data_IF_683170487189
#
_entry.id   IF_683170487189
#
_cell.length_a   1.000
_cell.length_b   1.000
_cell.length_c   1.000
_cell.angle_alpha   90.00
_cell.angle_beta   90.00
_cell.angle_gamma   90.00
#
_symmetry.space_group_name_H-M   'P 1'
#
loop_
_entity.id
_entity.type
_entity.pdbx_description
1 polymer ?
#
# COMPACT_ATOMS: atom_id res chain seq x y z
N UNK A 1 25.86 10.74 6.62
CA UNK A 1 25.36 10.10 7.97
C UNK A 1 24.92 9.45 8.05
N UNK A 2 25.10 7.76 8.44
CA UNK A 2 24.76 6.85 8.28
C UNK A 2 23.20 6.72 9.99
N UNK A 3 21.77 6.84 8.92
CA UNK A 3 21.11 6.76 9.66
C UNK A 3 20.74 5.24 9.89
N UNK A 4 20.65 4.04 11.21
CA UNK A 4 20.42 3.11 11.07
C UNK A 4 19.26 2.82 10.26
N UNK A 5 19.33 1.70 9.08
CA UNK A 5 17.92 0.73 8.76
C UNK A 5 17.29 0.18 9.45
N UNK A 6 15.63 0.60 9.10
CA UNK A 6 15.12 -0.10 9.90
C UNK A 6 14.43 -1.23 8.95
N UNK A 7 13.63 -2.24 9.55
CA UNK A 7 13.44 -2.96 8.88
C UNK A 7 11.74 -2.84 9.16
N UNK A 8 10.89 -2.69 7.63
CA UNK A 8 9.66 -2.48 7.57
C UNK A 8 8.54 -3.44 7.26
N UNK A 9 7.75 -3.76 7.26
CA UNK A 9 6.57 -4.90 6.91
C UNK A 9 5.62 -4.22 6.51
N UNK A 10 5.08 -4.51 4.80
CA UNK A 10 4.00 -4.42 4.32
C UNK A 10 3.12 -5.18 3.29
N UNK A 11 2.51 -5.43 3.50
CA UNK A 11 1.59 -6.60 3.24
C UNK A 11 2.06 -7.75 3.47
N UNK A 12 2.69 -8.33 1.90
CA UNK A 12 3.64 -9.62 2.30
C UNK A 12 5.10 -9.67 2.27
N UNK A 13 5.58 -8.52 2.13
CA UNK A 13 6.87 -8.14 1.72
C UNK A 13 7.26 -7.22 3.33
N UNK A 14 8.91 -7.42 3.18
CA UNK A 14 9.86 -6.62 4.38
C UNK A 14 10.82 -6.23 3.25
N UNK A 15 11.30 -5.39 3.53
CA UNK A 15 12.69 -4.91 3.29
C UNK A 15 12.89 -3.28 4.30
N UNK A 16 14.31 -3.03 4.33
CA UNK A 16 15.24 -2.07 4.85
C UNK A 16 15.00 -0.77 4.40
N UNK A 17 14.73 0.62 5.23
CA UNK A 17 15.15 2.17 4.94
C UNK A 17 15.85 2.54 6.00
N UNK A 18 16.90 3.24 5.30
CA UNK A 18 16.93 4.31 6.65
C UNK A 18 16.57 5.30 6.77
N UNK A 19 15.50 5.25 7.22
CA UNK A 19 14.35 6.07 7.43
C UNK A 19 14.03 6.43 9.61
N UNK A 20 13.63 7.23 9.70
CA UNK A 20 13.04 7.75 11.19
C UNK A 20 11.96 7.37 11.20
N UNK A 21 11.12 6.92 10.11
CA UNK A 21 10.09 6.73 10.15
C UNK A 21 8.56 7.77 10.33
N UNK A 22 9.35 8.57 10.28
CA UNK A 22 7.99 10.25 10.32
C UNK A 22 7.70 9.85 8.90
N UNK A 23 6.11 10.88 8.41
CA UNK A 23 5.93 10.97 7.41
C UNK A 23 5.42 9.94 6.32
N UNK A 24 5.95 8.85 7.11
CA UNK A 24 5.39 7.16 5.98
C UNK A 24 4.48 7.55 6.12
N UNK A 25 3.48 7.74 4.25
CA UNK A 25 2.40 7.87 3.73
C UNK A 25 1.97 6.19 4.04
N UNK A 26 0.91 5.35 3.75
CA UNK A 26 0.46 4.18 3.71
C UNK A 26 -1.11 3.73 3.88
N UNK A 27 -1.17 3.15 2.24
CA UNK A 27 -2.23 2.71 1.91
C UNK A 27 -2.76 0.99 1.98
N UNK A 28 -3.46 0.07 2.77
CA UNK A 28 -3.79 -0.96 2.57
C UNK A 28 -5.18 -1.55 2.50
N UNK A 29 -5.63 -1.97 1.77
CA UNK A 29 -6.91 -2.63 0.97
C UNK A 29 -6.94 -3.75 0.72
N UNK A 30 -8.20 -4.58 1.27
CA UNK A 30 -8.35 -5.76 0.94
C UNK A 30 -9.99 -5.31 0.61
N UNK A 31 -10.24 -6.39 -0.65
CA UNK A 31 -11.78 -6.16 -1.45
C UNK A 31 -11.94 -4.77 -1.73
N UNK A 32 -10.64 -4.23 -2.50
CA UNK A 32 -10.76 -2.73 -3.17
C UNK A 32 -11.11 -1.70 -2.07
N UNK A 33 -10.90 -2.24 -0.50
CA UNK A 33 -11.63 -1.18 0.73
C UNK A 33 -10.38 -0.64 1.39
N UNK A 34 -9.90 0.49 1.82
CA UNK A 34 -8.69 0.60 2.37
C UNK A 34 -9.38 0.03 3.87
N UNK A 35 -8.15 -0.44 4.85
CA UNK A 35 -8.08 -0.87 6.51
C UNK A 35 -7.27 0.11 6.62
N UNK A 36 -7.91 1.00 8.00
CA UNK A 36 -6.75 2.11 8.55
C UNK A 36 -6.84 2.00 9.91
N UNK A 37 -5.91 2.07 10.49
CA UNK A 37 -5.68 2.09 11.76
C UNK A 37 -6.23 3.86 12.13
N UNK A 38 -7.26 3.60 13.25
CA UNK A 38 -8.09 4.73 13.24
C UNK A 38 -7.61 5.09 14.51
N UNK A 39 -7.48 4.84 15.72
CA UNK A 39 -6.90 4.45 16.84
C UNK A 39 -5.67 3.34 17.69
N UNK A 40 -5.50 3.69 18.58
CA UNK A 40 -4.54 2.45 19.27
C UNK A 40 -5.32 2.82 20.96
N UNK A 41 -6.39 3.16 20.75
CA UNK A 41 -7.33 3.37 22.17
C UNK A 41 -8.85 2.75 22.15
N UNK A 42 -8.36 1.76 21.06
CA UNK A 42 -10.24 1.59 20.41
C UNK A 42 -11.15 1.61 21.34
N UNK A 43 -11.22 0.42 22.35
CA UNK A 43 -12.21 0.27 23.51
C UNK A 43 -13.12 1.68 24.01
N UNK A 44 -12.25 2.66 24.72
CA UNK A 44 -12.53 4.09 24.94
C UNK A 44 -13.22 4.88 23.92
N UNK A 45 -12.71 4.55 22.70
CA UNK A 45 -12.79 5.29 21.62
C UNK A 45 -14.14 4.58 20.50
N UNK A 46 -14.18 3.46 20.44
CA UNK A 46 -15.38 3.02 19.76
C UNK A 46 -16.39 4.05 19.97
N UNK A 47 -17.23 3.84 21.15
CA UNK A 47 -18.63 4.24 21.31
C UNK A 47 -18.61 5.60 20.84
N UNK A 48 -17.70 6.12 20.65
CA UNK A 48 -17.95 7.89 20.31
C UNK A 48 -17.85 7.79 18.56
N UNK A 49 -16.64 7.25 18.01
CA UNK A 49 -16.48 6.62 16.75
C UNK A 49 -18.29 6.43 16.07
N UNK A 50 -18.18 5.43 16.55
CA UNK A 50 -19.88 4.58 16.39
C UNK A 50 -20.82 5.29 16.24
N UNK A 51 -20.67 6.75 17.47
CA UNK A 51 -21.78 7.82 17.26
C UNK A 51 -21.88 9.03 16.21
N UNK A 52 -20.55 9.29 16.41
CA UNK A 52 -20.09 10.25 15.32
C UNK A 52 -20.45 10.06 13.84
N UNK A 53 -20.19 8.84 13.52
CA UNK A 53 -20.73 8.34 11.98
C UNK A 53 -22.20 7.74 12.62
N UNK A 54 -23.00 7.69 13.62
CA UNK A 54 -24.43 8.00 12.99
C UNK A 54 -24.77 9.38 13.18
N UNK A 55 -24.17 10.42 13.54
CA UNK A 55 -24.33 11.45 13.79
C UNK A 55 -24.56 12.14 12.29
N UNK A 56 -23.18 12.00 11.68
CA UNK A 56 -23.15 12.17 10.27
C UNK A 56 -24.04 11.90 9.56
N UNK A 57 -24.66 10.90 9.69
CA UNK A 57 -25.34 10.01 9.04
C UNK A 57 -26.75 10.70 8.85
N UNK A 58 -27.55 11.44 10.49
CA UNK A 58 -28.96 11.44 10.81
C UNK A 58 -28.60 13.31 10.32
N UNK A 59 -27.41 13.95 10.35
CA UNK A 59 -27.40 15.18 9.39
C UNK A 59 -27.40 15.19 8.06
N UNK A 60 -27.26 14.04 7.61
CA UNK A 60 -27.43 13.96 6.04
C UNK A 60 -29.09 13.02 5.43
N UNK A 61 -29.84 12.69 6.77
CA UNK A 61 -31.30 12.26 6.82
C UNK A 61 -32.30 13.61 6.78
N UNK A 62 -31.91 14.40 7.31
CA UNK A 62 -32.61 16.03 7.79
C UNK A 62 -32.59 16.65 6.33
N UNK A 63 -31.75 16.10 5.36
CA UNK A 63 -31.73 16.49 4.03
C UNK A 63 -32.35 16.07 2.91
N UNK A 64 -32.48 14.32 3.52
CA UNK A 64 -32.88 13.35 2.09
C UNK A 64 -32.12 12.48 1.61
N UNK A 65 -30.84 13.06 2.28
CA UNK A 65 -29.72 12.74 0.86
C UNK A 65 -29.54 10.89 1.61
N UNK A 66 -29.46 10.29 2.77
CA UNK A 66 -29.24 9.28 3.49
C UNK A 66 -30.22 9.03 4.56
N UNK A 67 -29.98 8.04 4.56
CA UNK A 67 -31.26 7.45 6.35
C UNK A 67 -30.09 6.36 7.04
N UNK A 68 -29.78 6.14 8.61
CA UNK A 68 -29.76 5.43 8.96
C UNK A 68 -30.12 4.06 9.37
N UNK A 69 -30.16 3.19 9.15
CA UNK A 69 -30.58 1.85 8.88
C UNK A 69 -30.53 0.96 10.12
N UNK A 70 -29.41 0.61 10.15
CA UNK A 70 -28.90 -0.09 11.85
C UNK A 70 -27.05 -0.34 11.88
N UNK A 71 -27.03 -0.55 13.33
CA UNK A 71 -25.55 -0.86 13.84
C UNK A 71 -25.66 -2.75 13.92
N UNK A 72 -24.56 -2.92 13.64
CA UNK A 72 -24.67 -4.37 13.76
C UNK A 72 -23.50 -4.64 14.27
N UNK A 73 -23.46 -5.55 15.56
CA UNK A 73 -22.14 -5.76 16.59
C UNK A 73 -21.36 -7.11 15.68
N UNK A 74 -20.00 -7.00 15.98
CA UNK A 74 -18.35 -7.94 15.63
C UNK A 74 -18.55 -8.59 17.13
N UNK A 75 -18.34 -9.66 16.53
CA UNK A 75 -17.15 -10.77 17.92
C UNK A 75 -16.22 -10.15 18.15
N UNK A 76 -15.83 -9.76 19.14
CA UNK A 76 -14.80 -8.73 20.04
C UNK A 76 -15.14 -7.34 20.16
N UNK A 77 -16.02 -7.16 19.91
CA UNK A 77 -16.83 -5.58 20.12
C UNK A 77 -17.12 -4.18 18.82
N UNK A 78 -16.12 -4.91 18.08
CA UNK A 78 -16.15 -4.07 16.84
C UNK A 78 -17.63 -3.52 16.20
N UNK A 79 -18.15 -2.96 15.32
CA UNK A 79 -19.23 -2.90 14.86
C UNK A 79 -19.20 -2.81 13.29
N UNK A 80 -20.49 -2.77 12.76
CA UNK A 80 -20.80 -2.18 11.25
C UNK A 80 -21.82 -1.25 11.48
N UNK A 81 -21.82 0.22 11.25
CA UNK A 81 -22.67 1.43 10.91
C UNK A 81 -23.59 1.20 9.22
N UNK A 82 -24.48 1.10 9.26
CA UNK A 82 -25.44 0.85 8.02
C UNK A 82 -26.28 2.22 7.51
N UNK A 83 -26.05 2.82 6.54
CA UNK A 83 -27.13 3.74 6.21
C UNK A 83 -27.05 3.31 4.76
N UNK A 84 -28.10 4.30 4.39
CA UNK A 84 -28.62 3.82 3.00
C UNK A 84 -29.23 5.30 2.21
N UNK A 85 -28.91 5.69 0.64
CA UNK A 85 -29.16 6.21 0.53
C UNK A 85 -30.07 5.71 -1.07
N UNK A 86 -29.34 5.95 -2.16
CA UNK A 86 -29.72 4.82 -3.48
C UNK A 86 -29.39 3.59 -3.18
N UNK A 87 -28.29 3.50 -2.80
CA UNK A 87 -27.14 2.24 -1.91
C UNK A 87 -27.12 2.05 -0.81
N UNK A 88 -26.93 0.88 0.15
CA UNK A 88 -26.33 0.95 1.53
C UNK A 88 -25.00 1.36 1.20
N UNK A 89 -24.17 2.12 2.34
CA UNK A 89 -23.12 2.30 2.78
C UNK A 89 -22.90 1.54 4.28
N UNK A 90 -21.58 1.38 4.49
CA UNK A 90 -21.13 0.89 5.59
C UNK A 90 -19.82 1.45 6.27
N UNK A 91 -20.08 1.97 7.20
CA UNK A 91 -18.65 2.16 8.19
C UNK A 91 -18.48 1.02 9.23
N UNK A 92 -17.32 0.57 9.00
CA UNK A 92 -16.92 -1.36 9.59
C UNK A 92 -16.28 -0.60 10.66
N UNK A 93 -16.02 -0.96 11.94
CA UNK A 93 -15.04 -0.57 13.04
C UNK A 93 -14.13 -2.16 13.64
N UNK A 94 -13.64 -2.28 13.39
CA UNK A 94 -12.64 -3.73 13.73
C UNK A 94 -11.66 -3.24 15.02
N UNK A 95 -12.76 -3.99 16.15
CA UNK A 95 -12.13 -3.78 17.31
C UNK A 95 -10.96 -5.25 17.87
N UNK A 96 -9.77 -4.76 17.84
CA UNK A 96 -8.08 -5.93 18.22
C UNK A 96 -8.33 -6.57 19.72
N UNK A 97 -8.21 -7.66 20.13
CA UNK A 97 -7.69 -7.83 21.64
C UNK A 97 -6.75 -6.83 22.08
N UNK A 98 -6.03 -6.11 21.70
CA UNK A 98 -5.13 -5.74 21.90
C UNK A 98 -5.67 -3.72 21.66
N UNK A 99 -6.88 -3.63 21.82
CA UNK A 99 -7.23 -2.26 21.70
C UNK A 99 -6.86 -1.58 20.96
N UNK A 100 -6.63 -1.89 19.33
CA UNK A 100 -6.01 -1.02 18.30
C UNK A 100 -7.43 -1.61 17.28
N UNK A 101 -8.12 -0.25 16.68
CA UNK A 101 -9.45 -0.37 16.19
C UNK A 101 -8.89 0.59 14.60
N UNK A 102 -9.03 -0.28 13.65
CA UNK A 102 -9.44 -0.16 12.69
C UNK A 102 -10.60 0.25 11.42
N UNK A 103 -10.60 0.88 10.29
CA UNK A 103 -11.97 1.44 9.93
C UNK A 103 -11.51 1.22 8.66
N UNK A 104 -13.22 0.77 8.16
CA UNK A 104 -13.28 0.47 6.38
C UNK A 104 -14.58 1.04 6.24
N UNK A 105 -14.45 1.83 5.03
CA UNK A 105 -15.59 2.41 4.17
C UNK A 105 -16.12 1.55 3.23
N UNK A 106 -17.48 1.47 3.06
CA UNK A 106 -17.88 0.82 1.81
C UNK A 106 -18.67 1.93 1.60
N UNK A 107 -18.51 2.43 -0.11
CA UNK A 107 -19.77 3.52 -0.11
C UNK A 107 -20.45 2.72 -1.22
N UNK A 108 -21.30 1.98 -1.42
CA UNK A 108 -22.13 1.46 -2.24
C UNK A 108 -22.05 0.12 -2.43
N UNK A 109 -22.99 -0.82 -1.93
CA UNK A 109 -23.54 -1.80 -1.97
C UNK A 109 -24.94 -1.86 -2.28
N UNK A 110 -25.68 -3.16 -3.14
CA UNK A 110 -26.79 -3.23 -3.88
C UNK A 110 -27.62 -3.61 -2.40
N UNK A 111 -28.74 -3.31 -2.41
CA UNK A 111 -29.67 -4.09 -1.82
C UNK A 111 -29.39 -5.61 -1.53
N UNK A 112 -29.67 -6.50 -3.00
CA UNK A 112 -29.21 -8.07 -2.68
C UNK A 112 -27.82 -8.21 -2.54
N UNK A 113 -26.84 -7.27 -1.69
CA UNK A 113 -25.56 -7.64 -1.43
C UNK A 113 -25.47 -7.14 -0.52
N UNK A 114 -26.36 -6.60 0.57
CA UNK A 114 -25.91 -6.35 1.81
C UNK A 114 -25.62 -7.14 3.05
N UNK A 115 -26.63 -8.51 3.12
CA UNK A 115 -26.00 -9.75 4.04
C UNK A 115 -24.77 -10.07 3.42
N UNK A 116 -24.75 -10.31 1.73
CA UNK A 116 -23.11 -10.96 2.10
C UNK A 116 -22.19 -10.04 2.44
N UNK A 117 -22.12 -8.84 2.25
CA UNK A 117 -21.37 -7.39 2.77
C UNK A 117 -21.16 -8.09 3.96
N UNK A 118 -22.51 -7.43 4.90
CA UNK A 118 -22.26 -8.11 6.06
C UNK A 118 -21.66 -8.81 6.61
N UNK A 119 -21.89 -10.20 5.88
CA UNK A 119 -20.89 -11.56 6.29
C UNK A 119 -19.81 -11.32 5.84
N UNK A 120 -19.15 -10.74 4.89
CA UNK A 120 -17.80 -10.35 4.72
C UNK A 120 -16.87 -9.89 5.56
N UNK A 121 -17.95 -8.79 6.61
CA UNK A 121 -17.26 -7.88 7.46
C UNK A 121 -16.76 -8.71 8.40
N UNK A 122 -17.61 -9.71 8.93
CA UNK A 122 -17.58 -10.57 10.05
C UNK A 122 -17.14 -11.40 9.74
N UNK A 123 -16.23 -11.88 8.46
CA UNK A 123 -15.22 -12.68 8.12
C UNK A 123 -13.85 -12.06 8.34
N UNK A 124 -13.88 -10.54 7.73
CA UNK A 124 -12.68 -10.15 7.94
C UNK A 124 -12.39 -9.57 9.31
N UNK A 125 -13.30 -9.32 10.25
CA UNK A 125 -13.26 -9.07 11.41
C UNK A 125 -12.48 -10.16 12.55
N UNK A 126 -12.96 -11.55 11.99
CA UNK A 126 -11.83 -12.86 12.52
C UNK A 126 -10.08 -12.66 12.08
N UNK A 127 -10.09 -12.42 10.71
CA UNK A 127 -8.13 -12.50 10.32
C UNK A 127 -8.04 -11.26 10.83
N UNK A 128 -8.40 -10.09 11.69
CA UNK A 128 -7.85 -9.19 11.66
C UNK A 128 -7.05 -8.84 13.20
N UNK A 129 -5.86 -9.02 13.39
CA UNK A 129 -5.01 -9.16 14.66
C UNK A 129 -3.80 -7.79 15.06
N UNK A 130 -3.65 -7.66 16.13
CA UNK A 130 -2.95 -6.26 16.61
C UNK A 130 -1.56 -7.35 16.67
N UNK A 131 -0.22 -6.38 16.38
CA UNK A 131 1.23 -6.61 16.20
C UNK A 131 1.57 -5.52 16.36
N UNK A 132 3.05 -5.39 16.77
CA UNK A 132 4.06 -4.12 17.36
C UNK A 132 4.42 -3.70 15.82
N UNK A 133 4.63 -2.72 15.39
CA UNK A 133 5.21 -2.73 14.25
C UNK A 133 6.36 -2.79 13.84
N UNK A 134 7.38 -2.84 14.82
CA UNK A 134 8.46 -3.31 14.58
C UNK A 134 9.08 -4.80 14.78
N UNK A 135 8.17 -5.45 15.11
CA UNK A 135 8.03 -7.36 15.50
C UNK A 135 7.59 -7.70 14.22
N UNK A 136 8.21 -8.59 12.98
CA UNK A 136 8.12 -9.38 11.87
C UNK A 136 6.62 -10.22 12.19
N UNK A 137 5.64 -10.20 11.67
CA UNK A 137 4.18 -10.87 11.53
C UNK A 137 4.59 -12.20 11.17
N UNK A 138 3.45 -13.07 11.27
CA UNK A 138 3.42 -14.37 11.25
C UNK A 138 3.82 -14.62 9.75
N UNK A 139 4.50 -15.59 9.01
CA UNK A 139 5.06 -15.70 7.98
C UNK A 139 3.29 -16.29 6.87
N UNK A 140 3.58 -15.92 5.55
CA UNK A 140 2.17 -15.87 4.62
C UNK A 140 1.04 -14.99 5.01
N UNK A 141 1.16 -14.07 6.07
CA UNK A 141 0.23 -13.16 6.68
C UNK A 141 0.41 -11.78 5.89
N UNK A 142 -0.74 -10.85 6.29
CA UNK A 142 -0.60 -9.54 5.05
C UNK A 142 -0.35 -8.52 6.05
N UNK A 143 0.39 -8.12 6.53
CA UNK A 143 1.36 -6.84 7.29
C UNK A 143 -0.07 -5.45 6.97
N UNK A 144 -0.24 -4.83 8.33
CA UNK A 144 -0.60 -3.62 7.91
C UNK A 144 -0.20 -2.90 8.87
N UNK A 145 -0.62 -1.16 9.09
CA UNK A 145 -0.28 -0.59 10.09
C UNK A 145 -0.52 -1.23 11.56
N UNK A 146 0.17 -1.13 12.69
CA UNK A 146 0.23 -1.95 13.82
C UNK A 146 -0.64 -2.82 14.10
N UNK A 147 -1.00 -4.24 12.66
CA UNK A 147 -1.41 -5.22 13.06
C UNK A 147 -0.92 -6.38 11.94
N UNK A 148 -1.87 -7.33 11.31
CA UNK A 148 -1.77 -7.86 10.23
C UNK A 148 -2.81 -8.80 10.09
N UNK A 149 -3.38 -9.68 8.96
CA UNK A 149 -4.29 -10.17 9.08
C UNK A 149 -4.12 -11.64 8.16
N UNK A 150 -4.55 -12.71 8.92
CA UNK A 150 -3.85 -14.24 8.50
C UNK A 150 -5.50 -14.62 7.36
N UNK A 151 -5.27 -13.29 6.18
CA UNK A 151 -6.03 -13.84 4.86
C UNK A 151 -5.79 -14.99 4.40
N UNK A 152 -6.76 -16.05 3.78
CA UNK A 152 -6.36 -16.95 2.90
C UNK A 152 -5.73 -17.04 1.43
N UNK A 153 -4.38 -17.69 1.37
CA UNK A 153 -3.98 -17.66 0.08
C UNK A 153 -4.93 -17.61 -1.14
N UNK A 154 -4.80 -16.39 -1.57
CA UNK A 154 -5.28 -15.78 -3.17
C UNK A 154 -7.00 -15.98 -3.33
N UNK A 155 -7.80 -15.68 -1.97
CA UNK A 155 -9.05 -15.70 -1.69
C UNK A 155 -9.38 -14.01 -1.83
N UNK A 156 -8.51 -13.02 -1.39
CA UNK A 156 -8.75 -11.84 -1.32
C UNK A 156 -7.71 -10.85 -2.25
N UNK A 157 -8.81 -9.55 -2.71
CA UNK A 157 -7.89 -8.83 -3.26
C UNK A 157 -7.12 -8.09 -2.55
N UNK A 158 -5.76 -8.04 -2.42
CA UNK A 158 -5.04 -7.16 -1.50
C UNK A 158 -4.22 -6.31 -2.51
N UNK A 159 -4.36 -5.23 -1.25
CA UNK A 159 -3.35 -4.24 -1.94
C UNK A 159 -2.41 -3.51 -1.22
N UNK A 160 -1.27 -3.20 -1.46
CA UNK A 160 -0.39 -1.84 -0.27
C UNK A 160 -0.04 -0.93 -1.28
N UNK A 161 0.09 0.44 -1.09
CA UNK A 161 0.63 1.59 -2.05
C UNK A 161 1.16 2.18 -0.15
N UNK A 162 2.99 2.35 -0.39
CA UNK A 162 3.49 2.99 0.18
C UNK A 162 4.49 4.03 -0.18
N UNK A 163 4.23 5.51 0.40
CA UNK A 163 5.56 6.33 0.30
C UNK A 163 6.17 6.73 1.38
N UNK A 164 7.88 6.31 1.30
CA UNK A 164 8.59 6.08 2.13
C UNK A 164 9.71 7.33 2.06
N UNK A 165 9.86 8.86 3.12
CA UNK A 165 10.48 9.28 3.00
C UNK A 165 12.21 9.24 3.46
N UNK A 166 12.86 9.25 3.03
CA UNK A 166 14.18 8.87 3.41
C UNK A 166 15.00 9.43 4.44
N UNK A 167 14.88 9.57 5.42
CA UNK A 167 15.33 10.94 6.57
C UNK A 167 16.76 11.00 6.09
N UNK A 168 17.67 10.21 6.07
CA UNK A 168 19.65 9.97 5.51
C UNK A 168 19.63 10.99 4.72
N UNK A 169 19.12 11.06 3.61
CA UNK A 169 18.87 12.28 2.74
C UNK A 169 17.84 12.92 2.16
N UNK A 170 17.63 13.91 2.24
CA UNK A 170 16.69 14.59 1.73
C UNK A 170 16.56 15.00 0.62
N UNK A 171 15.57 14.28 -0.09
CA UNK A 171 15.05 15.16 -1.73
C UNK A 171 14.69 13.40 -2.04
N UNK A 172 14.94 12.15 -1.29
CA UNK A 172 14.92 10.88 -2.09
C UNK A 172 13.64 10.68 -1.55
N UNK A 173 12.40 10.31 -2.29
CA UNK A 173 11.61 9.66 -2.16
C UNK A 173 11.32 8.16 -2.91
N UNK A 174 10.57 7.26 -1.74
CA UNK A 174 10.71 5.77 -2.15
C UNK A 174 9.28 5.49 -1.79
N UNK A 175 8.68 4.60 -3.21
CA UNK A 175 7.08 3.94 -3.06
C UNK A 175 7.19 3.04 -3.10
N UNK A 176 6.40 2.13 -2.75
CA UNK A 176 6.32 0.53 -2.52
C UNK A 176 4.75 0.18 -3.21
N UNK A 177 4.39 -0.56 -4.21
CA UNK A 177 3.55 -0.89 -4.27
C UNK A 177 3.16 -2.36 -4.26
N UNK A 178 2.07 -2.94 -3.73
CA UNK A 178 1.57 -4.32 -4.34
C UNK A 178 0.04 -4.81 -4.69
N UNK A 179 -0.16 -5.02 -5.78
CA UNK A 179 -1.55 -5.81 -5.90
C UNK A 179 -1.63 -6.75 -6.95
N UNK A 180 -3.07 -7.95 -5.88
CA UNK A 180 -2.94 -9.02 -6.59
C UNK A 180 -4.12 -8.51 -7.95
N UNK A 181 -3.35 -8.98 -9.16
CA UNK A 181 -3.21 -8.54 -10.30
C UNK A 181 -4.48 -9.97 -11.05
N UNK A 182 -5.40 -9.57 -11.75
CA UNK A 182 -5.88 -10.69 -12.69
C UNK A 182 -4.78 -10.85 -14.16
N UNK A 183 -4.30 -10.04 -14.96
CA UNK A 183 -3.87 -10.40 -15.71
C UNK A 183 -2.52 -9.67 -15.80
N UNK A 184 -0.96 -9.83 -16.00
CA UNK A 184 0.01 -9.15 -16.06
C UNK A 184 -0.07 -8.07 -17.56
N UNK A 185 0.76 -6.70 -17.15
CA UNK A 185 1.25 -5.91 -18.06
C UNK A 185 2.36 -6.14 -18.73
N UNK A 186 2.46 -6.20 -20.34
CA UNK A 186 3.88 -6.15 -20.83
C UNK A 186 4.98 -5.83 -19.68
N UNK A 187 5.95 -6.67 -19.47
CA UNK A 187 6.99 -6.29 -18.35
C UNK A 187 7.65 -5.01 -18.55
N UNK A 188 8.76 -4.20 -17.56
CA UNK A 188 8.95 -3.63 -17.33
C UNK A 188 9.84 -2.87 -18.44
N UNK A 189 10.71 -3.63 -18.76
CA UNK A 189 11.51 -3.80 -20.05
C UNK A 189 11.47 -4.03 -21.38
N UNK A 190 10.19 -4.34 -21.99
CA UNK A 190 9.31 -4.41 -22.87
C UNK A 190 8.61 -3.03 -23.07
N UNK A 191 8.34 -2.70 -21.96
CA UNK A 191 7.46 -1.28 -21.83
C UNK A 191 8.31 -0.11 -21.96
N UNK A 192 9.81 -0.13 -21.51
CA UNK A 192 10.57 0.80 -21.93
C UNK A 192 11.28 0.81 -23.14
N UNK A 193 11.20 -0.12 -24.06
CA UNK A 193 11.94 -0.69 -25.63
C UNK A 193 10.88 0.39 -26.09
N UNK A 194 9.52 -0.70 -25.80
CA UNK A 194 8.17 -0.68 -26.92
C UNK A 194 7.90 1.37 -26.88
N UNK A 195 8.53 2.28 -26.29
CA UNK A 195 8.65 3.73 -25.74
C UNK A 195 9.89 4.06 -26.31
N UNK A 196 10.96 3.49 -26.35
CA UNK A 196 12.03 4.28 -26.94
C UNK A 196 12.16 3.90 -28.42
N UNK A 197 11.76 2.80 -28.95
CA UNK A 197 11.52 2.60 -30.44
C UNK A 197 10.97 3.39 -31.17
N UNK A 198 9.56 4.58 -31.00
CA UNK A 198 9.03 5.03 -31.50
C UNK A 198 7.52 4.35 -31.65
N UNK A 199 7.40 3.17 -30.81
CA UNK A 199 5.79 2.86 -31.45
C UNK A 199 4.94 2.91 -30.39
N UNK A 200 5.15 3.97 -29.51
CA UNK A 200 4.62 4.47 -28.86
C UNK A 200 5.00 6.55 -28.35
N UNK A 201 4.31 7.52 -29.42
CA UNK A 201 4.76 8.70 -29.24
C UNK A 201 3.79 9.60 -27.96
N UNK A 202 4.22 9.16 -26.87
CA UNK A 202 3.97 10.34 -25.65
C UNK A 202 4.86 11.15 -25.21
N UNK A 203 4.32 12.19 -24.15
CA UNK A 203 5.17 12.91 -23.35
C UNK A 203 6.20 12.80 -22.79
N UNK A 204 6.14 11.29 -22.20
CA UNK A 204 7.22 10.86 -21.20
C UNK A 204 8.42 10.53 -22.54
N UNK A 205 8.17 10.45 -23.92
CA UNK A 205 9.57 10.08 -24.94
C UNK A 205 10.82 11.50 -24.93
N UNK A 206 9.86 12.28 -24.94
CA UNK A 206 10.62 13.59 -24.21
C UNK A 206 11.51 13.58 -22.72
N UNK A 207 11.14 12.92 -21.95
CA UNK A 207 11.94 12.76 -20.70
C UNK A 207 12.70 11.78 -20.47
N UNK A 208 12.48 10.60 -20.91
CA UNK A 208 13.31 9.23 -21.58
C UNK A 208 14.66 9.69 -22.39
N UNK A 209 14.12 10.46 -23.70
CA UNK A 209 15.48 10.91 -24.36
C UNK A 209 16.39 11.89 -23.83
N UNK A 210 15.76 12.49 -22.80
CA UNK A 210 16.97 13.49 -22.08
C UNK A 210 17.83 12.51 -20.92
N UNK A 211 17.39 11.22 -20.63
CA UNK A 211 17.75 10.52 -19.89
C UNK A 211 18.80 9.54 -20.59
N UNK A 212 19.89 9.23 -19.78
CA UNK A 212 20.52 8.10 -19.66
C UNK A 212 20.36 6.71 -18.73
N UNK A 213 20.54 5.91 -19.48
CA UNK A 213 20.30 4.11 -18.81
C UNK A 213 21.78 4.06 -17.82
N UNK A 214 21.23 3.72 -16.72
CA UNK A 214 22.60 3.32 -15.60
C UNK A 214 22.56 1.85 -15.11
N UNK A 215 21.69 1.29 -15.18
CA UNK A 215 21.25 -0.34 -15.70
C UNK A 215 19.73 -0.20 -16.09
N UNK A 216 20.12 -1.36 -17.14
CA UNK A 216 18.96 -2.67 -17.32
C UNK A 216 19.18 -4.27 -17.01
N UNK A 217 18.45 -4.55 -15.92
CA UNK A 217 18.97 -6.16 -16.02
C UNK A 217 17.60 -6.78 -15.43
N UNK A 218 17.52 -8.28 -15.55
CA UNK A 218 16.90 -9.14 -14.97
C UNK A 218 17.46 -9.71 -14.06
N UNK A 219 16.71 -9.73 -12.53
CA UNK A 219 17.35 -10.21 -11.31
C UNK A 219 16.48 -10.88 -10.51
N UNK A 220 16.81 -12.24 -9.75
CA UNK A 220 16.34 -13.15 -8.80
C UNK A 220 16.35 -12.19 -7.38
N UNK A 221 14.95 -11.60 -7.03
CA UNK A 221 14.98 -11.11 -5.64
C UNK A 221 13.76 -11.52 -4.94
N UNK A 222 14.04 -11.64 -3.44
CA UNK A 222 12.92 -12.44 -2.98
C UNK A 222 12.19 -13.90 -3.50
N UNK A 223 13.45 -14.01 -4.19
CA UNK A 223 12.46 -15.42 -4.84
C UNK A 223 11.51 -15.63 -6.26
N UNK A 224 11.86 -14.22 -7.04
CA UNK A 224 10.98 -13.42 -8.17
C UNK A 224 11.58 -13.44 -9.20
N UNK A 225 11.27 -13.18 -10.31
CA UNK A 225 12.52 -12.98 -11.63
C UNK A 225 11.79 -11.28 -11.40
N UNK A 226 12.33 -10.32 -10.70
CA UNK A 226 12.43 -9.25 -10.80
C UNK A 226 12.79 -8.53 -12.40
N UNK A 227 12.43 -7.36 -13.18
CA UNK A 227 13.09 -6.67 -13.80
C UNK A 227 13.60 -5.25 -12.96
N UNK A 228 14.37 -4.86 -13.41
CA UNK A 228 15.40 -3.15 -13.09
C UNK A 228 15.40 -2.41 -14.40
N UNK A 229 15.11 -1.40 -13.93
CA UNK A 229 15.26 0.10 -14.94
C UNK A 229 16.12 1.30 -14.40
N UNK A 230 17.27 1.17 -13.80
CA UNK A 230 18.36 2.67 -13.71
C UNK A 230 18.45 3.31 -14.32
N UNK A 231 17.53 5.40 -14.51
CA UNK A 231 17.55 6.25 -15.16
C UNK A 231 18.22 7.18 -14.63
N UNK A 232 19.27 7.85 -14.89
CA UNK A 232 19.63 9.38 -14.42
C UNK A 232 19.09 10.39 -16.12
N UNK A 233 18.77 11.48 -15.42
CA UNK A 233 18.21 12.90 -16.06
C UNK A 233 18.92 13.83 -14.89
N UNK A 234 19.78 14.62 -16.18
CA UNK A 234 20.23 15.62 -16.20
C UNK A 234 19.23 17.10 -16.21
N UNK A 235 18.45 17.46 -15.25
CA UNK A 235 17.89 19.07 -15.24
C UNK A 235 18.50 20.48 -14.54
N UNK A 236 18.45 21.44 -15.14
CA UNK A 236 19.03 22.38 -14.72
C UNK A 236 20.58 22.70 -13.66
N UNK A 237 21.08 21.63 -14.25
CA UNK A 237 22.97 21.01 -13.41
C UNK A 237 22.69 20.30 -12.23
N UNK A 238 21.63 19.65 -11.81
CA UNK A 238 21.12 18.75 -11.39
C UNK A 238 20.73 16.93 -11.86
N UNK A 239 21.47 15.92 -11.03
CA UNK A 239 21.20 14.96 -11.63
C UNK A 239 19.95 14.27 -10.68
N UNK A 240 19.09 14.04 -11.35
CA UNK A 240 17.71 13.41 -10.97
C UNK A 240 17.90 12.09 -11.36
N UNK A 241 17.48 10.79 -10.24
CA UNK A 241 16.95 9.40 -10.61
C UNK A 241 15.97 9.33 -10.09
N UNK A 242 15.48 8.37 -11.33
CA UNK A 242 14.38 7.37 -11.46
C UNK A 242 14.66 5.81 -11.41
N UNK A 243 14.72 5.25 -10.39
CA UNK A 243 14.91 3.81 -10.10
C UNK A 243 13.85 2.81 -10.03
N UNK A 244 13.65 1.74 -10.66
CA UNK A 244 12.26 0.77 -10.36
C UNK A 244 12.60 -0.23 -10.67
N UNK A 245 12.69 -1.25 -9.88
CA UNK A 245 12.27 -2.67 -9.45
C UNK A 245 11.21 -3.13 -9.80
N UNK A 246 10.56 -3.80 -10.97
CA UNK A 246 9.22 -4.46 -10.73
C UNK A 246 9.16 -5.64 -11.11
N UNK A 247 8.47 -6.73 -10.58
CA UNK A 247 7.81 -7.81 -10.97
C UNK A 247 6.12 -8.03 -11.48
N UNK A 248 6.10 -8.24 -12.51
CA UNK A 248 5.12 -8.05 -13.10
C UNK A 248 3.75 -8.53 -12.81
N UNK A 249 3.96 -9.73 -11.55
CA UNK A 249 2.63 -10.16 -11.00
C UNK A 249 2.59 -11.82 -12.05
N UNK A 250 2.13 -12.57 -10.87
CA UNK A 250 1.91 -14.09 -11.39
C UNK A 250 -0.21 -13.24 -11.14
N UNK A 251 -0.55 -13.66 -11.94
CA UNK A 251 -2.45 -13.92 -11.78
C UNK A 251 -2.86 -14.56 -10.89
N UNK A 252 -3.68 -13.57 -10.03
CA UNK A 252 -4.17 -14.04 -9.12
C UNK A 252 -3.90 -14.96 -8.07
N UNK A 253 -2.29 -14.58 -7.67
CA UNK A 253 -1.30 -14.04 -6.87
C UNK A 253 -1.86 -13.43 -5.66
N UNK A 254 -2.18 -13.96 -4.11
CA UNK A 254 -1.62 -13.03 -3.30
C UNK A 254 -0.15 -13.22 -2.80
N UNK A 255 0.75 -14.37 -3.11
CA UNK A 255 2.27 -14.56 -2.87
C UNK A 255 3.15 -14.19 -3.43
N UNK A 256 2.44 -14.27 -4.93
CA UNK A 256 3.27 -13.56 -6.28
C UNK A 256 2.60 -12.10 -7.13
N UNK A 257 2.26 -11.34 -5.94
CA UNK A 257 1.40 -10.28 -6.81
C UNK A 257 2.19 -9.21 -7.59
N UNK A 258 1.73 -8.53 -8.82
CA UNK A 258 2.61 -7.10 -9.08
C UNK A 258 3.19 -6.60 -7.90
N UNK A 259 4.18 -6.35 -8.45
CA UNK A 259 5.14 -5.56 -6.90
C UNK A 259 6.06 -4.41 -7.62
N UNK A 260 5.90 -3.43 -7.33
CA UNK A 260 7.25 -2.07 -7.52
C UNK A 260 7.65 -1.72 -6.09
N UNK A 261 9.07 -1.30 -6.26
CA UNK A 261 10.09 -0.36 -5.71
C UNK A 261 9.97 0.98 -6.78
N UNK A 262 10.26 2.09 -6.45
CA UNK A 262 10.78 2.65 -7.21
C UNK A 262 11.65 3.84 -6.26
N UNK A 263 12.64 4.63 -6.68
CA UNK A 263 12.97 5.75 -6.13
C UNK A 263 13.46 6.70 -6.82
N UNK A 264 12.83 7.63 -6.82
CA UNK A 264 12.94 9.44 -7.25
C UNK A 264 13.69 10.32 -6.03
N UNK A 265 14.47 10.36 -7.11
CA UNK A 265 15.04 12.32 -6.72
C UNK A 265 14.54 13.32 -7.23
N UNK A 266 13.63 13.42 -7.49
CA UNK A 266 12.82 14.75 -8.07
C UNK A 266 12.40 15.83 -7.30
N UNK A 267 12.19 15.37 -5.82
CA UNK A 267 12.10 16.41 -4.54
C UNK A 267 13.11 17.82 -4.35
N UNK A 268 13.14 18.73 -4.00
CA UNK A 268 14.31 19.70 -3.84
C UNK A 268 14.91 19.00 -2.33
N UNK A 269 16.04 18.53 -2.84
CA UNK A 269 17.29 18.23 -1.76
C UNK A 269 18.85 17.47 -2.35
N UNK A 270 19.19 17.50 -1.70
CA UNK A 270 20.96 17.42 -2.00
C UNK A 270 21.37 15.94 -2.99
N UNK A 271 20.34 15.27 -2.96
CA UNK A 271 20.48 13.99 -3.43
C UNK A 271 21.60 13.04 -3.20
N UNK A 272 22.21 12.27 -4.00
CA UNK A 272 22.99 11.33 -4.48
C UNK A 272 24.37 12.73 -4.49
N UNK A 273 25.55 12.27 -4.28
CA UNK A 273 27.05 12.47 -4.49
C UNK A 273 27.06 12.96 -5.60
N UNK A 274 26.68 11.14 -6.32
CA UNK A 274 27.83 10.50 -7.61
C UNK A 274 26.78 9.21 -8.08
N UNK A 275 26.38 8.53 -8.82
CA UNK A 275 25.86 7.62 -9.50
C UNK A 275 26.26 6.49 -8.71
N UNK A 276 27.06 6.52 -8.06
CA UNK A 276 27.89 5.28 -7.58
C UNK A 276 27.15 5.20 -5.99
N UNK A 277 26.91 5.99 -5.40
CA UNK A 277 26.15 6.70 -3.80
C UNK A 277 24.54 6.29 -4.22
N UNK A 278 23.94 6.68 -5.37
CA UNK A 278 22.86 6.20 -5.39
C UNK A 278 21.96 5.09 -6.01
N UNK A 279 23.21 4.25 -6.97
CA UNK A 279 23.18 2.80 -6.83
C UNK A 279 23.19 1.92 -5.85
N UNK A 280 25.08 2.12 -5.14
CA UNK A 280 24.50 1.60 -3.67
C UNK A 280 23.46 1.43 -2.58
N UNK A 281 22.84 2.96 -2.76
CA UNK A 281 21.99 2.73 -1.57
C UNK A 281 20.72 1.70 -1.83
N UNK A 282 20.42 2.05 -3.57
CA UNK A 282 19.44 1.12 -4.41
C UNK A 282 19.89 -0.25 -3.85
N UNK A 283 21.01 -0.82 -4.58
CA UNK A 283 21.31 -2.38 -4.29
C UNK A 283 21.35 -2.45 -2.76
N UNK A 284 21.22 -1.97 -1.99
CA UNK A 284 21.34 -2.14 -0.83
C UNK A 284 19.61 -2.40 -0.24
N UNK A 285 18.83 -1.18 -0.95
CA UNK A 285 17.27 -1.39 -0.96
C UNK A 285 17.14 -2.44 -1.50
N UNK A 286 17.60 -3.10 -2.72
CA UNK A 286 16.45 -4.06 -3.44
C UNK A 286 17.21 -5.46 -2.62
N UNK A 287 18.40 -5.85 -2.39
CA UNK A 287 18.75 -6.72 -1.15
C UNK A 287 17.90 -7.02 0.50
N UNK A 288 17.57 -6.23 0.55
CA UNK A 288 16.61 -6.55 1.75
C UNK A 288 15.46 -6.86 2.00
N UNK A 289 15.09 -6.58 -0.29
CA UNK A 289 13.37 -6.98 0.17
C UNK A 289 13.60 -8.39 0.15
N UNK A 290 12.52 -9.31 1.02
CA UNK A 290 12.37 -10.28 1.37
C UNK A 290 10.82 -10.84 1.18
N UNK A 291 10.31 -11.92 1.06
CA UNK A 291 8.81 -12.14 1.42
C UNK A 291 8.30 -12.58 2.77
N UNK A 292 7.47 -12.40 3.36
CA UNK A 292 6.97 -12.79 4.51
C UNK A 292 6.03 -14.03 4.60
#
# INVERSE_FOLDING_TARGET
MSTTKKTFYFGRYTFEVPTDGTDIWSAYKVIDKKIELISKNGKSELITKISDAIKKIKILQESGAAEYVKTVELDGGGAIVVSKSTNYKMDIFYLTKKNTLYKQSVDSVSSRGIDMAIARARELNTLIHYRNPAERPPDGTFAIEAGYMTLPVDTFKEQVSIGLPVSSIPGIHLTFDTQRIGKPEPSLLTRYEQRTSGVLTSVLSSVLSKSSVLRKSKKTVAGLSFEELLLKTNVDGRTIYSFRLEYPGTPESSMEPYTVIEMSTLDKGLGFQNDTDAMRFWDDLVTSLKRI
#
